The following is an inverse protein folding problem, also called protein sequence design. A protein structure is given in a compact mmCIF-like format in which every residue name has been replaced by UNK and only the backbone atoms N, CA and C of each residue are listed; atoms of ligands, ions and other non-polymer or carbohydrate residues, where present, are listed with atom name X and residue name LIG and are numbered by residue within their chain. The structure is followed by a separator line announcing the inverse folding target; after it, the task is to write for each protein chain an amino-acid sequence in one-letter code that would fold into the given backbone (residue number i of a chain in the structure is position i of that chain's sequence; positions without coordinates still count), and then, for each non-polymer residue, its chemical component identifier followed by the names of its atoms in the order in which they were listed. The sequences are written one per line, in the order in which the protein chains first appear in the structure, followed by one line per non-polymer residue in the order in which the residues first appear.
data_IF_883137025812
#
_entry.id   IF_883137025812
#
_cell.length_a   1.000
_cell.length_b   1.000
_cell.length_c   1.000
_cell.angle_alpha   90.00
_cell.angle_beta   90.00
_cell.angle_gamma   90.00
#
_symmetry.space_group_name_H-M   'P 1'
#
loop_
_entity.id
_entity.type
_entity.pdbx_description
1 polymer ?
#
# COMPACT_ATOMS: atom_id res chain seq x y z
N UNK A 1 -33.47 -35.85 -39.53
CA UNK A 1 -34.23 -34.77 -38.74
C UNK A 1 -33.16 -35.04 -37.69
N UNK A 2 -32.19 -34.16 -37.74
CA UNK A 2 -31.10 -33.99 -36.55
C UNK A 2 -31.68 -32.88 -35.15
N UNK A 3 -31.68 -33.55 -33.98
CA UNK A 3 -32.41 -33.18 -33.17
C UNK A 3 -31.13 -32.18 -32.62
N UNK A 4 -31.16 -31.18 -32.80
CA UNK A 4 -30.47 -30.16 -32.06
C UNK A 4 -31.05 -29.90 -30.53
N UNK A 5 -30.02 -30.21 -30.28
CA UNK A 5 -30.03 -30.41 -28.28
C UNK A 5 -29.29 -28.61 -28.13
N UNK A 6 -30.49 -27.64 -28.07
CA UNK A 6 -29.81 -26.60 -27.73
C UNK A 6 -29.21 -26.50 -26.34
N UNK A 7 -28.03 -26.85 -25.81
CA UNK A 7 -28.12 -26.71 -24.14
C UNK A 7 -27.53 -24.75 -23.91
N UNK A 8 -28.32 -24.97 -23.31
CA UNK A 8 -28.32 -23.08 -22.41
C UNK A 8 -27.98 -23.17 -21.57
N UNK A 9 -27.05 -23.13 -21.50
CA UNK A 9 -25.43 -22.55 -20.02
C UNK A 9 -25.86 -21.67 -19.62
N UNK A 10 -26.53 -21.45 -18.22
CA UNK A 10 -26.53 -20.48 -17.32
C UNK A 10 -25.10 -19.41 -17.62
N UNK A 11 -25.89 -17.71 -17.28
CA UNK A 11 -24.37 -17.01 -17.49
C UNK A 11 -23.65 -17.25 -16.07
N UNK A 12 -22.31 -17.00 -16.65
CA UNK A 12 -21.80 -17.01 -15.18
C UNK A 12 -22.03 -15.73 -14.28
N UNK A 13 -21.88 -15.35 -13.47
CA UNK A 13 -21.90 -14.20 -12.60
C UNK A 13 -20.34 -14.21 -11.84
N UNK A 14 -19.62 -12.75 -12.12
CA UNK A 14 -18.45 -12.62 -11.14
C UNK A 14 -18.36 -11.38 -10.78
N UNK A 15 -18.54 -11.30 -9.44
CA UNK A 15 -18.57 -9.77 -8.47
C UNK A 15 -17.34 -9.54 -7.89
N UNK A 16 -16.36 -8.41 -8.02
CA UNK A 16 -15.32 -8.16 -7.58
C UNK A 16 -15.32 -8.63 -5.93
N UNK A 17 -16.04 -7.98 -5.43
CA UNK A 17 -16.81 -8.46 -3.74
C UNK A 17 -18.14 -9.06 -3.59
N UNK A 18 -18.54 -10.09 -2.96
CA UNK A 18 -19.55 -10.52 -2.50
C UNK A 18 -19.91 -10.05 -1.38
N UNK A 19 -19.16 -9.73 -0.25
CA UNK A 19 -19.03 -8.77 1.12
C UNK A 19 -18.78 -7.53 0.83
N UNK A 20 -19.51 -7.01 1.15
CA UNK A 20 -18.74 -4.85 0.52
C UNK A 20 -19.81 -3.95 1.68
N UNK A 21 -18.93 -3.15 2.16
CA UNK A 21 -19.69 -2.15 3.24
C UNK A 21 -20.70 -1.30 3.06
N UNK A 22 -22.02 -0.62 3.43
CA UNK A 22 -22.72 0.54 3.11
C UNK A 22 -21.24 1.35 2.79
N UNK A 23 -21.99 1.99 0.96
CA UNK A 23 -21.51 2.71 0.55
C UNK A 23 -20.45 2.19 -0.23
N UNK A 24 -20.00 1.29 0.12
CA UNK A 24 -18.85 0.69 -0.64
C UNK A 24 -19.40 0.23 -2.42
N UNK A 25 -18.65 -0.25 -3.26
CA UNK A 25 -18.90 -0.54 -4.54
C UNK A 25 -18.76 -1.76 -5.10
N UNK A 26 -19.03 -2.77 -5.57
CA UNK A 26 -18.83 -4.36 -6.20
C UNK A 26 -18.90 -4.08 -7.95
N UNK A 27 -18.08 -4.66 -8.24
CA UNK A 27 -18.38 -4.29 -9.83
C UNK A 27 -18.77 -5.88 -10.41
N UNK A 28 -20.04 -6.07 -10.78
CA UNK A 28 -20.68 -7.03 -12.11
C UNK A 28 -19.68 -7.51 -13.02
N UNK A 29 -19.80 -8.39 -13.09
CA UNK A 29 -19.50 -9.09 -14.51
C UNK A 29 -20.27 -10.34 -14.84
N UNK A 30 -20.39 -10.38 -16.14
CA UNK A 30 -21.68 -11.66 -16.95
C UNK A 30 -20.53 -12.23 -17.74
N UNK A 31 -20.31 -13.48 -17.71
CA UNK A 31 -19.33 -14.06 -19.44
C UNK A 31 -20.28 -15.00 -19.97
N UNK A 32 -20.15 -14.89 -21.01
CA UNK A 32 -20.92 -15.99 -22.26
C UNK A 32 -20.64 -16.92 -22.51
N UNK A 33 -20.91 -18.14 -23.09
CA UNK A 33 -21.00 -19.64 -23.17
C UNK A 33 -19.12 -19.33 -23.87
N UNK A 34 -18.38 -18.62 -24.20
CA UNK A 34 -17.22 -18.61 -24.49
C UNK A 34 -15.95 -17.88 -23.72
N UNK A 35 -16.43 -17.59 -22.50
CA UNK A 35 -14.95 -17.26 -21.39
C UNK A 35 -14.55 -15.99 -21.90
N UNK A 36 -15.24 -15.24 -22.89
CA UNK A 36 -14.38 -14.20 -23.35
C UNK A 36 -15.50 -13.15 -22.39
N UNK A 37 -14.33 -12.09 -21.43
CA UNK A 37 -15.37 -11.12 -20.99
C UNK A 37 -15.87 -10.38 -21.80
N UNK A 38 -17.02 -9.88 -22.29
CA UNK A 38 -17.57 -9.32 -22.73
C UNK A 38 -18.61 -8.61 -21.96
N UNK A 39 -18.41 -7.24 -21.59
CA UNK A 39 -19.14 -6.84 -20.38
C UNK A 39 -20.38 -6.17 -20.61
N UNK A 40 -21.27 -6.80 -22.16
CA UNK A 40 -22.24 -6.60 -22.62
C UNK A 40 -23.74 -7.08 -21.80
N UNK A 41 -24.05 -5.95 -20.77
CA UNK A 41 -24.52 -6.55 -19.53
C UNK A 41 -26.15 -6.11 -20.57
N UNK A 42 -26.46 -5.98 -21.69
CA UNK A 42 -27.20 -5.62 -22.43
C UNK A 42 -28.42 -7.00 -22.97
N UNK A 43 -27.60 -7.70 -22.59
CA UNK A 43 -28.17 -9.25 -23.09
C UNK A 43 -28.71 -10.57 -22.00
N UNK A 44 -28.74 -9.00 -20.77
CA UNK A 44 -29.66 -9.49 -19.70
C UNK A 44 -30.17 -8.54 -18.80
N UNK A 45 -31.22 -9.40 -17.84
CA UNK A 45 -31.90 -8.88 -16.62
C UNK A 45 -31.45 -9.34 -15.77
N UNK A 46 -31.56 -8.15 -14.69
CA UNK A 46 -30.98 -8.20 -13.35
C UNK A 46 -32.02 -7.89 -12.49
N UNK A 47 -32.33 -8.91 -11.44
CA UNK A 47 -33.03 -8.30 -10.28
C UNK A 47 -32.60 -8.67 -8.70
N UNK A 48 -32.68 -8.14 -7.80
CA UNK A 48 -32.36 -7.79 -6.58
C UNK A 48 -33.34 -8.55 -5.68
N UNK A 49 -32.96 -9.16 -4.56
CA UNK A 49 -34.47 -9.37 -4.12
C UNK A 49 -34.72 -8.60 -3.06
N UNK A 50 -34.60 -7.74 -2.85
CA UNK A 50 -34.30 -6.33 -1.49
C UNK A 50 -33.87 -5.15 -2.44
N UNK A 51 -34.02 -4.00 -1.10
CA UNK A 51 -32.89 -3.02 -1.20
C UNK A 51 -31.67 -2.87 -0.87
N UNK A 52 -31.34 -3.78 -0.41
CA UNK A 52 -29.96 -3.81 0.51
C UNK A 52 -28.85 -3.11 -0.62
N UNK A 53 -29.08 -3.92 -1.70
CA UNK A 53 -27.86 -3.36 -2.20
C UNK A 53 -28.91 -2.18 -3.81
N UNK A 54 -27.89 -1.20 -4.51
CA UNK A 54 -28.32 -0.95 -5.94
C UNK A 54 -27.98 -1.16 -7.02
N UNK A 55 -28.65 -1.47 -7.67
CA UNK A 55 -27.23 -1.76 -9.11
C UNK A 55 -27.36 -0.63 -9.89
N UNK A 56 -26.21 0.40 -10.42
CA UNK A 56 -26.30 1.35 -11.02
C UNK A 56 -25.40 0.78 -11.98
N UNK A 57 -25.55 0.23 -13.94
CA UNK A 57 -24.85 -0.15 -14.74
C UNK A 57 -24.17 -1.55 -14.26
N UNK A 58 -23.04 -2.01 -14.05
CA UNK A 58 -22.46 -2.54 -13.76
C UNK A 58 -21.64 -2.52 -12.16
N UNK A 59 -22.41 -1.20 -11.57
CA UNK A 59 -21.49 -1.13 -9.82
C UNK A 59 -22.93 -1.21 -8.80
N UNK A 60 -22.55 -2.40 -8.16
CA UNK A 60 -23.94 -3.09 -7.04
C UNK A 60 -22.95 -2.02 -5.77
N UNK A 61 -23.78 -1.41 -5.11
CA UNK A 61 -23.19 -0.08 -4.30
C UNK A 61 -24.32 -0.70 -2.93
N UNK A 62 -23.62 -0.86 -1.76
CA UNK A 62 -24.03 -1.82 -0.38
C UNK A 62 -24.90 -0.33 0.31
N UNK A 63 -26.18 -0.28 -0.30
CA UNK A 63 -27.07 0.97 0.55
C UNK A 63 -27.81 0.29 2.28
N UNK A 64 -27.77 -1.06 2.73
CA UNK A 64 -28.51 -1.17 4.01
C UNK A 64 -27.06 -2.76 4.48
N UNK A 65 -27.31 -2.62 5.29
CA UNK A 65 -27.16 -4.23 6.25
C UNK A 65 -27.76 -4.88 5.95
N UNK A 66 -27.43 -6.02 5.31
CA UNK A 66 -27.90 -7.52 5.18
C UNK A 66 -27.28 -8.41 3.99
N UNK A 67 -28.52 -9.91 3.82
CA UNK A 67 -27.98 -10.35 2.34
C UNK A 67 -29.28 -10.07 1.28
N UNK A 68 -28.97 -10.43 0.06
CA UNK A 68 -29.03 -10.23 -1.03
C UNK A 68 -29.12 -10.85 -1.85
N UNK A 69 -30.24 -11.15 -2.69
CA UNK A 69 -29.21 -12.25 -4.10
C UNK A 69 -29.71 -11.56 -5.35
N UNK A 70 -28.87 -11.61 -5.98
CA UNK A 70 -28.88 -11.10 -7.06
C UNK A 70 -29.00 -12.05 -8.39
N UNK A 71 -30.91 -12.25 -9.37
CA UNK A 71 -30.46 -13.07 -10.26
C UNK A 71 -30.14 -12.65 -11.69
N UNK A 72 -29.75 -12.93 -12.55
CA UNK A 72 -28.89 -12.71 -13.45
C UNK A 72 -30.06 -13.43 -14.42
N UNK A 73 -30.47 -13.14 -15.63
CA UNK A 73 -31.97 -13.70 -16.47
C UNK A 73 -31.36 -13.10 -18.38
N UNK A 74 -30.95 -14.39 -18.80
CA UNK A 74 -30.92 -13.88 -20.41
C UNK A 74 -32.36 -13.18 -20.35
N UNK A 75 -32.49 -12.04 -21.94
CA UNK A 75 -33.22 -11.33 -22.55
C UNK A 75 -34.12 -12.69 -23.27
N UNK A 76 -33.15 -13.39 -23.98
CA UNK A 76 -33.36 -13.97 -24.89
C UNK A 76 -33.99 -15.24 -24.31
N UNK A 77 -33.51 -16.15 -22.99
CA UNK A 77 -34.56 -17.38 -23.11
C UNK A 77 -34.60 -16.82 -21.70
N UNK A 78 -36.28 -16.60 -20.63
CA UNK A 78 -35.83 -16.65 -19.22
C UNK A 78 -35.92 -17.74 -18.43
N UNK A 79 -35.35 -19.02 -19.11
CA UNK A 79 -35.38 -19.86 -18.17
C UNK A 79 -33.85 -20.31 -17.87
N UNK A 80 -33.05 -19.36 -18.87
CA UNK A 80 -31.73 -19.63 -18.71
C UNK A 80 -31.39 -18.30 -17.77
N UNK A 81 -31.43 -18.45 -16.08
CA UNK A 81 -30.68 -17.77 -15.07
C UNK A 81 -29.55 -18.49 -14.48
N UNK A 82 -29.19 -17.47 -13.74
CA UNK A 82 -28.08 -17.70 -12.33
C UNK A 82 -28.41 -16.69 -10.85
N UNK A 83 -28.38 -17.20 -10.19
CA UNK A 83 -28.49 -16.48 -8.80
C UNK A 83 -27.03 -16.57 -7.97
N UNK A 84 -26.72 -15.21 -7.43
CA UNK A 84 -25.52 -14.77 -6.78
C UNK A 84 -26.01 -14.12 -5.55
N UNK A 85 -25.37 -14.95 -4.70
CA UNK A 85 -25.29 -14.11 -2.97
C UNK A 85 -24.54 -13.11 -2.63
N UNK A 86 -25.09 -12.04 -2.39
CA UNK A 86 -24.59 -11.09 -1.53
C UNK A 86 -24.64 -10.13 -0.47
N UNK A 87 -23.72 -9.75 0.35
CA UNK A 87 -23.70 -9.84 1.33
C UNK A 87 -23.44 -7.94 1.75
N UNK A 88 -24.06 -7.17 2.04
CA UNK A 88 -23.63 -5.94 2.77
C UNK A 88 -23.25 -5.83 4.63
N UNK A 89 -22.08 -5.52 4.75
CA UNK A 89 -21.71 -5.53 6.02
C UNK A 89 -21.54 -4.30 6.85
N UNK A 90 -21.86 -4.50 7.81
CA UNK A 90 -21.38 -3.11 8.85
C UNK A 90 -19.64 -2.78 8.40
N UNK A 91 -19.54 -1.97 8.11
CA UNK A 91 -17.87 -1.14 7.98
C UNK A 91 -17.34 -1.73 8.82
N UNK A 92 -16.91 -2.64 9.40
CA UNK A 92 -15.76 -2.84 10.69
C UNK A 92 -14.49 -1.63 9.92
N UNK A 93 -15.01 -0.53 9.82
CA UNK A 93 -14.03 0.38 9.98
C UNK A 93 -13.06 -0.27 10.64
N UNK A 94 -12.15 -0.44 10.40
CA UNK A 94 -10.68 -0.33 10.89
C UNK A 94 -10.04 1.23 11.15
N UNK A 95 -10.57 1.28 12.64
CA UNK A 95 -9.45 2.39 13.27
C UNK A 95 -8.26 3.13 12.14
N UNK A 96 -8.26 4.16 12.26
CA UNK A 96 -7.17 4.92 11.16
C UNK A 96 -7.05 6.18 12.26
N UNK A 97 -5.86 6.80 12.59
CA UNK A 97 -5.27 7.69 13.31
C UNK A 97 -4.77 8.74 11.72
N UNK A 98 -5.56 9.58 12.57
CA UNK A 98 -4.91 10.96 11.63
C UNK A 98 -4.02 12.08 12.26
N UNK A 99 -3.58 13.57 12.12
CA UNK A 99 -3.41 14.21 12.81
C UNK A 99 -4.79 15.52 12.42
N UNK A 100 -5.14 16.54 13.29
CA UNK A 100 -6.01 17.23 12.75
C UNK A 100 -4.89 18.27 12.19
N UNK A 101 -3.80 18.55 12.59
CA UNK A 101 -2.78 19.98 12.44
C UNK A 101 -2.05 18.59 10.74
N UNK A 102 -2.13 19.60 10.12
CA UNK A 102 -0.80 19.20 9.03
C UNK A 102 0.28 18.91 9.09
N UNK A 103 0.42 17.30 9.31
CA UNK A 103 2.38 17.05 9.18
C UNK A 103 2.52 16.69 7.75
N UNK A 104 3.50 17.87 7.56
CA UNK A 104 4.08 17.73 6.14
C UNK A 104 5.37 16.75 6.02
N UNK A 105 5.69 15.83 7.86
CA UNK A 105 6.77 14.99 7.54
C UNK A 105 8.05 15.00 8.00
N UNK A 106 7.91 16.53 8.19
CA UNK A 106 8.84 17.80 9.32
C UNK A 106 8.16 18.17 10.30
N UNK A 107 8.69 17.84 11.82
CA UNK A 107 8.68 17.94 13.48
C UNK A 107 9.60 17.89 13.94
N UNK A 108 9.49 18.93 14.48
CA UNK A 108 10.49 19.61 15.71
C UNK A 108 10.36 19.23 17.10
N UNK A 109 11.31 19.30 18.24
CA UNK A 109 11.48 19.26 19.53
C UNK A 109 10.29 20.56 19.87
N UNK A 110 9.63 20.45 20.77
CA UNK A 110 8.48 21.26 21.59
C UNK A 110 7.12 21.41 20.22
N UNK A 111 6.87 20.49 19.51
CA UNK A 111 5.85 20.92 18.51
C UNK A 111 4.57 19.36 19.01
N UNK A 112 3.32 20.30 19.04
CA UNK A 112 2.35 19.40 19.24
C UNK A 112 1.36 18.99 18.20
N UNK A 113 1.07 18.13 18.33
CA UNK A 113 -0.05 17.02 17.14
C UNK A 113 -1.44 16.92 17.93
N UNK A 114 -2.80 17.12 17.39
CA UNK A 114 -3.74 16.49 18.30
C UNK A 114 -4.24 15.06 17.39
N UNK A 115 -3.96 14.25 17.91
CA UNK A 115 -4.40 12.81 17.07
C UNK A 115 -6.08 12.81 17.07
N UNK A 116 -6.28 12.36 15.84
CA UNK A 116 -7.84 11.59 15.80
C UNK A 116 -8.10 10.72 15.32
N UNK A 117 -9.06 10.05 15.12
CA UNK A 117 -9.18 8.68 14.80
C UNK A 117 -10.59 8.91 13.91
N UNK A 118 -10.52 8.13 12.49
CA UNK A 118 -11.33 8.18 11.23
C UNK A 118 -12.67 7.86 11.92
N UNK A 119 -14.03 8.40 10.88
CA UNK A 119 -15.22 8.13 11.32
C UNK A 119 -16.01 8.13 12.67
N UNK A 120 -16.93 7.85 13.70
CA UNK A 120 -17.71 7.87 14.27
C UNK A 120 -16.58 7.07 15.48
N UNK A 121 -15.42 6.55 15.71
CA UNK A 121 -14.46 6.53 16.70
C UNK A 121 -14.38 7.65 17.57
N UNK A 122 -14.44 7.21 18.63
CA UNK A 122 -14.21 8.08 19.96
C UNK A 122 -12.84 7.65 20.68
N UNK A 123 -12.37 8.57 20.74
CA UNK A 123 -10.61 8.46 21.07
C UNK A 123 -10.58 8.04 22.79
N UNK A 124 -11.74 8.28 23.67
CA UNK A 124 -12.20 7.99 25.28
C UNK A 124 -12.12 6.42 24.58
N UNK A 125 -12.23 5.43 24.13
CA UNK A 125 -12.55 4.13 23.71
C UNK A 125 -11.32 3.70 23.40
N UNK A 126 -10.35 4.04 23.26
CA UNK A 126 -8.98 3.76 22.40
C UNK A 126 -7.98 3.83 24.23
N UNK A 127 -6.70 2.86 23.88
CA UNK A 127 -6.06 3.25 24.87
C UNK A 127 -4.28 3.88 23.69
N UNK A 128 -4.11 5.64 23.86
CA UNK A 128 -2.89 5.64 23.01
C UNK A 128 -1.47 4.96 23.98
N UNK A 129 -0.56 4.74 23.59
CA UNK A 129 0.44 4.35 23.71
C UNK A 129 1.36 4.57 22.35
N UNK A 130 2.61 5.97 23.12
CA UNK A 130 3.91 6.14 22.48
C UNK A 130 5.01 4.71 22.85
N UNK A 131 5.82 4.12 21.74
CA UNK A 131 6.62 3.12 22.51
C UNK A 131 7.61 3.86 22.42
N UNK A 132 7.80 5.46 22.59
CA UNK A 132 9.16 5.98 23.26
C UNK A 132 8.98 7.14 23.80
N UNK A 133 8.71 7.57 25.13
CA UNK A 133 8.04 8.41 25.60
C UNK A 133 9.17 9.34 25.90
N UNK A 134 10.39 9.14 25.50
CA UNK A 134 11.26 10.09 25.60
C UNK A 134 11.42 10.91 24.77
N UNK A 135 10.95 10.31 22.99
CA UNK A 135 11.10 10.83 21.89
C UNK A 135 9.68 12.22 21.70
N UNK A 136 8.83 10.94 22.16
CA UNK A 136 6.83 11.59 22.42
C UNK A 136 6.56 10.96 23.16
N UNK A 137 5.51 12.21 24.18
CA UNK A 137 4.51 11.56 24.72
C UNK A 137 3.18 12.09 24.28
N UNK A 138 2.60 11.18 24.27
CA UNK A 138 0.94 11.23 23.95
C UNK A 138 0.23 11.00 25.09
N UNK A 139 -0.57 12.09 25.13
CA UNK A 139 -1.47 12.17 26.63
C UNK A 139 -3.28 11.30 25.97
N UNK A 140 -4.23 10.76 26.57
CA UNK A 140 -5.23 10.40 26.67
C UNK A 140 -6.22 11.04 25.59
N UNK A 141 -6.76 12.49 25.89
CA UNK A 141 -7.52 13.18 24.73
C UNK A 141 -6.60 13.49 23.21
N UNK A 142 -5.29 12.23 23.11
CA UNK A 142 -4.98 12.52 21.94
C UNK A 142 -3.83 13.57 21.79
N UNK A 143 -3.20 14.80 22.38
CA UNK A 143 -2.46 15.41 22.41
C UNK A 143 -1.09 14.81 22.38
N UNK A 144 -0.37 14.73 21.39
CA UNK A 144 1.02 14.25 20.89
C UNK A 144 2.18 15.81 21.41
N UNK A 145 3.49 15.54 22.07
CA UNK A 145 3.99 16.38 21.96
C UNK A 145 5.91 15.85 22.05
N UNK A 146 6.74 16.13 20.80
CA UNK A 146 7.34 15.67 20.41
C UNK A 146 8.99 16.44 21.16
N UNK A 147 9.02 15.46 21.73
CA UNK A 147 10.38 15.64 23.29
C UNK A 147 11.80 15.90 22.55
N UNK A 148 12.15 14.50 22.06
CA UNK A 148 13.75 14.33 21.48
C UNK A 148 13.61 14.10 20.15
N UNK A 149 14.43 14.49 19.35
CA UNK A 149 14.75 13.66 18.38
C UNK A 149 14.59 12.09 17.89
N UNK A 150 14.23 11.94 17.26
CA UNK A 150 14.34 9.76 16.66
C UNK A 150 13.19 9.83 16.27
N UNK A 151 13.17 8.63 15.92
CA UNK A 151 11.95 8.02 15.24
C UNK A 151 10.93 6.76 16.43
N UNK A 152 10.01 7.01 16.29
CA UNK A 152 8.76 6.78 17.31
C UNK A 152 7.34 6.26 16.91
N UNK A 153 6.70 5.27 17.14
CA UNK A 153 4.96 5.04 16.88
C UNK A 153 4.35 5.11 18.14
N UNK A 154 3.17 5.99 17.33
CA UNK A 154 2.11 5.99 18.48
C UNK A 154 1.21 4.86 17.80
N UNK A 155 0.23 4.05 18.99
CA UNK A 155 -0.32 2.96 18.15
C UNK A 155 -2.07 3.43 19.08
N UNK A 156 -3.14 3.54 18.42
CA UNK A 156 -4.36 3.28 19.77
C UNK A 156 -5.05 2.06 19.02
N UNK A 157 -5.36 1.72 20.13
CA UNK A 157 -5.81 0.31 20.83
C UNK A 157 -7.33 0.63 21.04
N UNK A 158 -8.10 0.00 20.60
CA UNK A 158 -9.32 -0.35 20.95
C UNK A 158 -9.51 -1.10 22.32
N UNK A 159 -10.55 0.06 23.36
CA UNK A 159 -10.06 -0.47 25.09
C UNK A 159 -10.90 -2.53 24.84
N UNK A 160 -12.04 -2.40 24.05
CA UNK A 160 -12.64 -3.31 23.93
C UNK A 160 -12.35 -4.59 23.19
N UNK A 161 -11.40 -4.40 21.99
CA UNK A 161 -11.15 -5.02 20.94
C UNK A 161 -10.01 -4.63 20.81
N UNK A 162 -8.37 -5.08 21.37
CA UNK A 162 -7.42 -4.52 21.30
C UNK A 162 -6.91 -5.04 19.69
N UNK A 163 -7.74 -5.59 18.82
CA UNK A 163 -7.30 -6.36 17.61
C UNK A 163 -7.60 -5.11 16.48
N UNK A 164 -8.33 -4.40 16.98
CA UNK A 164 -8.73 -3.44 16.32
C UNK A 164 -7.83 -1.79 16.97
N UNK A 165 -6.86 -2.14 16.16
CA UNK A 165 -5.53 -1.35 16.48
C UNK A 165 -4.96 -0.22 15.25
N UNK A 166 -4.68 0.90 15.16
CA UNK A 166 -3.56 1.83 14.06
C UNK A 166 -2.88 2.50 15.00
N UNK A 167 -1.76 2.42 13.62
CA UNK A 167 -0.59 3.06 14.53
C UNK A 167 -0.01 4.13 13.56
N UNK A 168 0.39 5.21 14.19
CA UNK A 168 1.06 6.28 13.53
C UNK A 168 2.77 6.61 13.90
N UNK A 169 3.34 6.91 12.78
CA UNK A 169 4.50 7.00 12.79
C UNK A 169 5.17 8.92 12.86
N UNK A 170 6.23 8.99 13.65
CA UNK A 170 6.67 10.45 13.74
C UNK A 170 8.23 10.11 13.61
N UNK A 171 8.64 10.83 12.52
CA UNK A 171 9.99 11.04 12.68
C UNK A 171 10.39 12.84 13.58
N UNK A 172 11.07 13.17 14.71
CA UNK A 172 11.14 14.22 15.28
C UNK A 172 12.97 14.74 15.02
N UNK A 173 12.61 15.66 14.19
CA UNK A 173 14.16 16.19 14.02
C UNK A 173 14.38 17.06 15.44
N UNK A 174 15.48 17.35 15.65
CA UNK A 174 16.20 18.58 16.77
C UNK A 174 16.49 19.58 16.05
N UNK A 175 16.48 20.01 15.14
CA UNK A 175 16.84 21.09 14.62
C UNK A 175 16.14 21.36 13.10
N UNK A 176 16.18 22.85 12.58
CA UNK A 176 15.48 23.06 11.03
C UNK A 176 15.90 21.88 9.90
N UNK A 177 17.68 21.33 10.52
CA UNK A 177 18.51 20.72 9.62
C UNK A 177 18.07 19.18 9.73
N UNK A 178 17.40 18.64 8.74
CA UNK A 178 16.95 17.40 8.68
C UNK A 178 17.45 16.33 7.44
N UNK A 179 18.40 15.81 7.90
CA UNK A 179 18.58 14.62 7.09
C UNK A 179 17.22 13.81 6.58
N UNK A 180 16.65 13.88 5.07
CA UNK A 180 15.96 13.30 4.70
C UNK A 180 16.48 11.46 4.31
N UNK A 181 17.62 11.44 4.12
CA UNK A 181 17.73 10.36 3.57
C UNK A 181 17.55 9.60 5.16
N UNK A 182 18.08 9.78 6.22
CA UNK A 182 17.57 8.68 6.99
C UNK A 182 16.07 8.47 7.80
N UNK A 183 15.42 9.90 7.31
CA UNK A 183 13.69 9.52 7.39
C UNK A 183 13.22 8.90 6.60
N UNK A 184 13.62 8.96 5.50
CA UNK A 184 13.26 8.01 3.96
C UNK A 184 13.21 6.68 4.50
N UNK A 185 14.52 6.47 4.95
CA UNK A 185 14.86 4.93 5.45
C UNK A 185 14.13 4.17 6.48
N UNK A 186 14.19 5.06 7.80
CA UNK A 186 13.02 4.55 8.55
C UNK A 186 12.23 4.52 8.38
N UNK A 187 11.19 5.76 7.86
CA UNK A 187 9.70 4.98 7.05
C UNK A 187 9.49 3.91 6.55
N UNK A 188 10.79 3.38 5.33
CA UNK A 188 10.78 2.20 4.69
C UNK A 188 11.04 1.04 5.16
N UNK A 189 12.03 0.97 6.09
CA UNK A 189 12.42 -0.17 7.00
C UNK A 189 11.59 -0.63 7.78
N UNK A 190 10.28 0.43 8.51
CA UNK A 190 9.48 0.43 9.61
C UNK A 190 7.84 -0.44 8.67
N UNK A 191 8.20 -0.74 7.16
CA UNK A 191 7.53 -1.12 6.30
C UNK A 191 7.28 -2.25 5.89
N UNK A 192 8.73 -2.77 6.84
CA UNK A 192 9.23 -4.33 6.45
C UNK A 192 8.38 -5.58 6.81
N UNK A 193 7.78 -6.55 5.76
CA UNK A 193 6.78 -7.52 6.02
C UNK A 193 5.61 -6.76 5.81
N UNK A 194 5.08 -5.97 5.64
CA UNK A 194 4.07 -5.38 4.83
C UNK A 194 3.50 -6.34 3.42
N UNK A 195 2.46 -6.65 3.64
CA UNK A 195 1.81 -7.53 2.69
C UNK A 195 0.95 -6.79 1.73
N UNK A 196 0.15 -7.17 0.37
CA UNK A 196 -1.20 -7.47 0.00
C UNK A 196 -1.96 -8.08 0.50
N UNK A 197 -3.18 -7.59 0.39
CA UNK A 197 -4.18 -8.42 0.70
C UNK A 197 -4.26 -9.72 0.23
N UNK A 198 -4.90 -10.73 0.57
CA UNK A 198 -4.75 -12.06 0.18
C UNK A 198 -6.06 -12.09 -0.05
N UNK A 199 -7.04 -12.11 -1.19
CA UNK A 199 -8.30 -12.64 -1.74
C UNK A 199 -8.28 -14.00 -1.62
N UNK A 200 -9.29 -14.77 -1.17
CA UNK A 200 -9.63 -15.96 -0.98
C UNK A 200 -10.95 -16.48 -2.74
N UNK A 201 -11.23 -15.06 -3.01
CA UNK A 201 -11.68 -15.16 -4.39
C UNK A 201 -10.96 -15.72 -5.57
N UNK A 202 -9.81 -14.77 -5.47
CA UNK A 202 -9.06 -15.14 -6.40
C UNK A 202 -8.09 -16.40 -5.99
N UNK A 203 -7.66 -16.72 -4.30
CA UNK A 203 -6.84 -17.49 -4.51
C UNK A 203 -5.39 -17.18 -4.17
N UNK A 204 -5.38 -15.96 -4.03
CA UNK A 204 -4.23 -14.91 -4.34
C UNK A 204 -3.79 -13.89 -3.71
N UNK A 205 -3.24 -13.23 -4.01
CA UNK A 205 -2.64 -12.34 -3.08
C UNK A 205 -3.36 -10.96 -4.15
N UNK A 206 -3.02 -9.70 -3.98
CA UNK A 206 -3.84 -8.99 -4.93
C UNK A 206 -3.62 -7.91 -4.66
N UNK A 207 -3.34 -6.75 -5.67
CA UNK A 207 -2.33 -5.16 -5.63
C UNK A 207 -3.67 -4.63 -5.11
N UNK A 208 -3.97 -4.67 -3.63
CA UNK A 208 -4.61 -3.95 -2.75
C UNK A 208 -4.13 -3.67 -1.33
N UNK A 209 -3.25 -2.75 -1.45
CA UNK A 209 -2.51 -1.69 -0.28
C UNK A 209 -2.41 -0.31 -0.04
N UNK A 210 -2.26 -0.48 0.56
CA UNK A 210 -2.13 1.36 1.30
C UNK A 210 -1.68 2.56 0.52
N UNK A 211 -0.87 2.23 -0.32
CA UNK A 211 -0.05 2.17 -1.54
C UNK A 211 -0.51 3.04 -2.99
N UNK A 212 -1.24 1.91 -2.74
CA UNK A 212 -2.17 1.92 -4.22
C UNK A 212 -3.83 2.70 -3.87
N UNK A 213 -4.48 2.69 -2.80
CA UNK A 213 -5.00 3.85 -2.02
C UNK A 213 -4.47 4.81 -1.99
N UNK A 214 -3.07 5.32 -1.14
CA UNK A 214 -2.94 6.73 -1.54
C UNK A 214 -2.27 7.26 -2.98
N UNK A 215 -1.96 6.23 -3.64
CA UNK A 215 -1.68 6.64 -5.49
C UNK A 215 -3.05 6.83 -6.00
N UNK A 216 -4.24 6.17 -5.74
CA UNK A 216 -5.43 5.87 -6.07
C UNK A 216 -5.73 5.17 -7.47
N UNK A 217 -4.45 4.24 -6.97
CA UNK A 217 -4.10 3.36 -9.26
C UNK A 217 -4.14 2.13 -8.10
N UNK A 218 -4.89 0.99 -8.98
CA UNK A 218 -4.65 -0.22 -8.65
C UNK A 218 -3.25 -0.93 -9.43
N UNK A 219 -2.89 -1.71 -9.29
CA UNK A 219 -1.73 -2.69 -9.87
C UNK A 219 -0.47 -2.60 -9.00
N UNK A 220 0.76 -2.54 -9.91
CA UNK A 220 1.83 -3.21 -9.27
C UNK A 220 2.71 -1.65 -8.40
N UNK A 221 2.95 -1.98 -7.29
CA UNK A 221 2.74 -0.77 -6.27
C UNK A 221 4.32 -0.75 -5.87
N UNK A 222 5.72 -1.14 -6.70
CA UNK A 222 6.87 -1.08 -6.29
C UNK A 222 7.37 0.58 -6.16
N UNK A 223 6.79 1.02 -7.22
CA UNK A 223 7.09 2.61 -7.89
C UNK A 223 5.89 3.53 -6.52
N UNK A 224 4.92 3.53 -6.61
CA UNK A 224 4.43 3.79 -5.61
C UNK A 224 4.56 3.74 -4.03
N UNK A 225 5.14 2.54 -3.40
CA UNK A 225 6.30 2.52 -2.43
C UNK A 225 7.18 3.41 -2.50
N UNK A 226 7.84 3.60 -3.42
CA UNK A 226 9.24 4.64 -3.44
C UNK A 226 8.58 5.86 -3.30
N UNK A 227 7.31 6.54 -4.15
CA UNK A 227 6.76 7.70 -4.14
C UNK A 227 6.07 7.88 -2.48
N UNK A 228 5.63 6.55 -1.96
CA UNK A 228 5.05 7.30 -0.79
C UNK A 228 5.79 7.65 0.49
N UNK A 229 7.21 6.62 0.26
CA UNK A 229 8.42 6.97 1.51
C UNK A 229 8.65 8.35 1.34
N UNK A 230 8.72 9.02 0.12
CA UNK A 230 9.51 10.04 -0.26
C UNK A 230 8.46 11.25 -0.12
N UNK A 231 7.28 10.90 -0.07
CA UNK A 231 5.72 12.08 -0.08
C UNK A 231 5.68 11.98 1.71
N UNK A 232 5.96 10.98 2.38
CA UNK A 232 5.89 10.89 3.89
C UNK A 232 7.16 11.48 4.43
N UNK A 233 8.13 11.61 3.89
CA UNK A 233 9.42 11.96 4.58
C UNK A 233 9.38 13.57 4.58
N UNK A 234 8.35 14.14 3.94
CA UNK A 234 7.94 15.93 3.44
C UNK A 234 8.68 16.38 2.30
N UNK A 235 9.52 15.36 1.77
CA UNK A 235 10.27 16.02 0.44
C UNK A 235 8.83 15.97 -1.13
N UNK A 236 9.40 17.37 -1.66
CA UNK A 236 8.47 17.68 -3.03
C UNK A 236 8.61 17.43 -3.44
N UNK A 237 7.44 16.87 -4.45
CA UNK A 237 7.47 16.40 -6.07
C UNK A 237 8.26 17.09 -6.90
N UNK A 238 8.89 18.58 -6.35
CA UNK A 238 10.11 19.33 -7.44
C UNK A 238 11.40 17.84 -6.97
N UNK A 239 12.00 17.90 -5.89
CA UNK A 239 12.93 16.74 -5.97
C UNK A 239 12.52 15.04 -6.36
N UNK A 240 12.08 15.05 -5.97
CA UNK A 240 11.35 13.93 -7.14
C UNK A 240 9.88 13.38 -7.64
N UNK A 241 9.58 12.68 -8.65
CA UNK A 241 8.21 12.83 -9.13
C UNK A 241 7.59 11.90 -8.51
N UNK A 242 5.84 12.20 -7.96
CA UNK A 242 5.30 11.07 -7.42
C UNK A 242 5.08 10.43 -8.79
N UNK A 243 5.45 9.00 -8.52
CA UNK A 243 5.47 8.07 -9.54
C UNK A 243 5.08 6.61 -9.22
N UNK A 244 4.51 5.73 -10.30
CA UNK A 244 3.48 4.60 -10.07
C UNK A 244 4.01 3.69 -11.59
N UNK A 245 4.93 4.22 -12.26
CA UNK A 245 5.76 3.78 -13.08
C UNK A 245 6.86 3.77 -13.32
N UNK A 246 8.24 2.75 -12.97
CA UNK A 246 9.22 2.62 -12.81
C UNK A 246 9.84 3.41 -14.12
N UNK A 247 9.32 3.15 -15.35
CA UNK A 247 9.63 4.03 -16.80
C UNK A 247 10.01 4.81 -16.58
N UNK A 248 8.89 5.73 -16.20
CA UNK A 248 8.18 7.11 -16.02
C UNK A 248 8.85 7.64 -15.10
N UNK A 249 9.03 6.68 -14.04
CA UNK A 249 10.01 7.45 -12.79
C UNK A 249 11.63 7.30 -13.09
N UNK A 250 12.24 6.56 -13.92
CA UNK A 250 13.37 6.58 -14.37
C UNK A 250 13.45 7.47 -15.54
N UNK A 251 12.82 7.79 -16.28
CA UNK A 251 12.84 9.12 -17.50
C UNK A 251 12.75 10.13 -17.14
N UNK A 252 12.31 10.37 -15.74
CA UNK A 252 12.12 11.73 -15.60
C UNK A 252 13.43 12.00 -14.55
N UNK A 253 13.77 10.86 -13.83
CA UNK A 253 15.40 10.94 -13.27
C UNK A 253 16.37 11.23 -14.23
N UNK A 254 16.42 10.66 -15.43
CA UNK A 254 17.21 11.10 -16.38
C UNK A 254 17.18 12.52 -16.73
N UNK A 255 16.00 12.45 -16.99
CA UNK A 255 16.31 14.45 -17.52
C UNK A 255 16.09 15.49 -16.63
N UNK A 256 15.94 15.06 -15.15
CA UNK A 256 15.99 16.18 -14.40
C UNK A 256 17.98 15.61 -13.90
N UNK A 257 19.02 15.32 -14.63
CA UNK A 257 19.97 14.80 -14.56
C UNK A 257 20.44 13.89 -12.89
N UNK A 258 19.50 13.51 -12.22
CA UNK A 258 19.40 12.55 -10.79
C UNK A 258 20.08 11.27 -11.53
N UNK A 259 19.87 10.50 -12.28
CA UNK A 259 20.14 9.02 -12.85
C UNK A 259 21.61 8.58 -13.13
N UNK A 260 22.19 7.89 -12.80
CA UNK A 260 23.75 7.19 -12.82
C UNK A 260 23.66 5.62 -13.39
N UNK A 261 24.21 5.61 -14.46
CA UNK A 261 24.19 4.02 -14.41
C UNK A 261 25.29 3.08 -13.75
N UNK A 262 24.76 2.14 -13.48
CA UNK A 262 25.43 1.15 -12.60
C UNK A 262 27.38 1.03 -12.78
N UNK A 263 27.54 0.83 -14.33
CA UNK A 263 28.65 0.52 -14.35
C UNK A 263 29.80 2.26 -13.95
N UNK A 264 29.13 3.34 -13.92
CA UNK A 264 29.88 4.29 -13.16
C UNK A 264 29.81 4.81 -11.81
N UNK A 265 28.67 4.25 -11.48
CA UNK A 265 28.29 4.62 -10.07
C UNK A 265 28.16 3.53 -8.80
N UNK A 266 28.95 3.94 -7.56
CA UNK A 266 28.24 3.21 -6.29
C UNK A 266 27.29 3.93 -5.60
N UNK A 267 26.20 3.17 -5.45
CA UNK A 267 25.37 3.54 -4.62
C UNK A 267 25.28 3.65 -3.23
N UNK A 268 24.48 4.88 -2.91
CA UNK A 268 24.60 5.56 -1.30
C UNK A 268 23.08 5.32 -0.67
N UNK A 269 23.41 5.15 0.46
CA UNK A 269 21.95 5.45 1.14
C UNK A 269 20.68 6.75 0.62
N UNK A 270 19.50 5.58 0.62
CA UNK A 270 18.85 6.80 0.04
C UNK A 270 18.39 6.86 -1.45
N UNK A 271 19.73 6.62 -1.80
CA UNK A 271 19.83 6.22 -3.77
C UNK A 271 18.04 5.72 -4.48
N UNK A 272 17.70 5.46 -5.38
CA UNK A 272 16.23 4.76 -5.53
C UNK A 272 17.88 3.77 -6.60
N UNK A 273 17.00 2.60 -6.61
CA UNK A 273 17.25 1.40 -7.68
C UNK A 273 16.05 1.52 -8.82
N UNK A 274 16.95 0.87 -9.99
CA UNK A 274 15.64 0.78 -11.34
C UNK A 274 16.46 -0.36 -11.58
N UNK A 275 15.28 -1.67 -11.77
CA UNK A 275 15.93 -3.07 -12.63
C UNK A 275 15.09 -2.90 -13.96
N UNK A 276 14.88 -2.60 -14.67
CA UNK A 276 14.79 -2.54 -15.79
C UNK A 276 14.94 -3.66 -17.44
N UNK A 277 14.47 -4.39 -17.66
CA UNK A 277 14.25 -5.26 -18.52
C UNK A 277 13.06 -5.48 -19.64
N UNK A 278 13.78 -6.34 -20.52
CA UNK A 278 12.44 -6.68 -21.57
C UNK A 278 11.21 -7.55 -20.74
N UNK A 279 10.01 -6.65 -20.77
CA UNK A 279 9.08 -7.46 -20.27
C UNK A 279 8.75 -7.03 -18.78
N UNK A 280 9.84 -6.48 -17.97
CA UNK A 280 9.79 -6.82 -16.74
C UNK A 280 10.62 -5.42 -16.07
N UNK A 281 9.56 -4.31 -14.79
CA UNK A 281 10.51 -3.43 -14.46
C UNK A 281 10.10 -3.10 -12.93
N UNK A 282 10.82 -2.84 -12.04
CA UNK A 282 11.01 -2.72 -11.00
C UNK A 282 11.78 -1.31 -9.76
N UNK A 283 11.88 -1.76 -9.14
CA UNK A 283 12.15 -0.33 -7.95
C UNK A 283 12.04 -0.61 -6.56
N UNK A 284 13.32 -0.02 -5.56
CA UNK A 284 13.43 -0.25 -4.36
C UNK A 284 14.45 0.85 -4.12
N UNK A 285 13.95 1.22 -2.72
CA UNK A 285 15.43 2.49 -2.46
C UNK A 285 16.75 1.29 -0.96
N UNK A 286 17.78 1.98 -1.91
CA UNK A 286 18.65 1.69 -1.33
C UNK A 286 19.07 2.44 0.22
N UNK A 287 19.56 0.88 0.78
CA UNK A 287 19.32 0.98 2.73
C UNK A 287 21.15 1.33 2.81
N UNK A 288 21.96 0.71 2.56
CA UNK A 288 23.26 1.15 2.13
C UNK A 288 24.60 -0.05 1.01
N UNK A 289 25.48 0.41 0.63
CA UNK A 289 26.27 -0.71 0.13
C UNK A 289 27.78 -0.50 0.62
N UNK A 290 28.17 -1.97 0.60
CA UNK A 290 29.54 -2.04 1.24
C UNK A 290 30.42 -2.14 -0.02
N UNK A 291 30.08 -1.54 -1.02
CA UNK A 291 30.91 -1.80 -2.34
C UNK A 291 31.40 -2.90 -3.22
N UNK A 292 30.24 -4.27 -2.74
CA UNK A 292 30.00 -5.16 -3.27
C UNK A 292 28.87 -5.64 -3.28
N UNK A 293 28.31 -5.10 -2.37
CA UNK A 293 26.80 -5.45 -2.47
C UNK A 293 25.99 -4.24 -2.01
N UNK A 294 25.04 -3.73 -3.07
CA UNK A 294 24.00 -3.21 -2.52
C UNK A 294 22.39 -3.89 -1.96
N UNK A 295 22.39 -2.98 -1.05
CA UNK A 295 20.91 -3.41 0.09
C UNK A 295 19.55 -2.72 -0.09
N UNK A 296 18.62 -3.36 -0.80
CA UNK A 296 17.60 -2.44 -0.84
C UNK A 296 16.65 -2.74 0.29
N UNK A 297 15.49 -1.97 0.12
CA UNK A 297 13.68 -2.44 0.60
C UNK A 297 13.12 -1.41 -0.69
N UNK A 298 12.31 -2.84 -1.06
CA UNK A 298 11.34 -2.72 -2.21
C UNK A 298 10.12 -3.38 -1.24
N UNK A 299 9.16 -2.52 -2.34
CA UNK A 299 7.73 -2.52 -2.22
C UNK A 299 7.14 -3.87 -3.42
N UNK A 300 6.42 -4.44 -3.32
CA UNK A 300 5.50 -5.41 -4.25
C UNK A 300 6.69 -6.22 -4.86
N UNK A 301 7.81 -6.82 -3.40
CA UNK A 301 8.52 -7.76 -3.71
C UNK A 301 8.20 -8.47 -3.26
N UNK A 302 7.57 -9.75 -4.24
CA UNK A 302 6.76 -10.91 -3.65
C UNK A 302 5.70 -10.92 -2.85
N UNK A 303 4.96 -9.92 -3.61
CA UNK A 303 3.18 -9.25 -2.83
C UNK A 303 3.60 -8.66 -1.51
N UNK A 304 4.99 -8.55 -0.77
CA UNK A 304 5.14 -7.16 0.23
C UNK A 304 6.43 -6.63 -0.10
N UNK A 305 6.71 -5.79 1.45
CA UNK A 305 7.37 -5.00 1.48
C UNK A 305 8.92 -6.16 1.82
N UNK A 306 10.12 -6.12 1.13
CA UNK A 306 11.10 -7.25 1.80
C UNK A 306 12.30 -6.25 0.96
N UNK A 307 13.45 -6.69 1.54
CA UNK A 307 14.45 -6.30 1.71
C UNK A 307 15.38 -7.35 0.96
N UNK A 308 15.99 -7.10 -0.22
CA UNK A 308 17.20 -7.71 -1.08
C UNK A 308 18.69 -7.45 -0.61
N UNK A 309 19.43 -8.40 -1.23
CA UNK A 309 20.68 -7.83 -1.33
C UNK A 309 21.05 -8.49 -3.24
N UNK A 310 21.71 -7.50 -3.52
CA UNK A 310 22.25 -7.48 -5.00
C UNK A 310 23.55 -7.30 -5.26
N UNK A 311 24.20 -8.12 -5.74
CA UNK A 311 25.74 -7.48 -6.53
C UNK A 311 26.05 -6.56 -6.92
N UNK A 312 26.51 -5.36 -7.06
CA UNK A 312 26.59 -3.76 -8.02
C UNK A 312 26.79 -4.41 -8.92
N UNK A 313 27.25 -5.20 -9.29
CA UNK A 313 27.18 -5.81 -11.03
C UNK A 313 26.19 -6.91 -11.49
N UNK A 314 25.21 -6.95 -10.64
CA UNK A 314 23.70 -7.65 -10.91
C UNK A 314 23.00 -6.90 -12.53
N UNK A 315 23.09 -8.48 -13.42
CA UNK A 315 22.52 -7.75 -14.69
C UNK A 315 21.46 -7.05 -14.57
N UNK A 316 20.12 -7.13 -13.59
CA UNK A 316 18.79 -7.25 -13.96
C UNK A 316 18.80 -5.33 -12.97
N UNK A 317 20.08 -4.65 -12.10
CA UNK A 317 20.15 -3.26 -12.14
C UNK A 317 20.70 -2.46 -13.40
N UNK A 318 19.49 -1.77 -13.76
CA UNK A 318 19.57 -0.70 -14.92
C UNK A 318 20.69 0.56 -14.31
N UNK A 319 20.19 1.24 -12.91
CA UNK A 319 21.16 2.28 -12.44
C UNK A 319 20.69 2.49 -11.50
N UNK A 320 20.63 3.96 -11.20
CA UNK A 320 20.21 4.27 -9.80
C UNK A 320 19.82 5.59 -9.63
N UNK A 321 18.62 6.35 -9.22
CA UNK A 321 18.65 8.05 -9.55
C UNK A 321 19.10 8.47 -7.78
N UNK A 322 19.51 9.40 -8.10
CA UNK A 322 20.74 10.16 -7.06
C UNK A 322 19.42 11.57 -6.91
N UNK A 323 18.88 11.70 -5.60
CA UNK A 323 18.19 12.13 -5.45
C UNK A 323 18.85 13.77 -5.52
N UNK A 324 18.81 14.98 -5.57
CA UNK A 324 19.20 16.06 -5.34
C UNK A 324 18.42 16.30 -3.87
N UNK A 325 18.84 15.95 -2.54
CA UNK A 325 18.28 15.86 -1.03
C UNK A 325 18.63 17.63 -0.83
N UNK A 326 17.98 17.80 0.11
CA UNK A 326 18.66 19.38 0.56
C UNK A 326 19.56 18.71 1.97
N UNK A 327 20.16 19.87 1.80
CA UNK A 327 21.64 19.89 2.46
C UNK A 327 21.69 19.32 3.73
N UNK A 328 22.44 18.83 4.69
CA UNK A 328 22.09 18.14 6.20
C UNK A 328 23.48 18.70 6.29
N UNK A 329 23.92 19.05 7.53
CA UNK A 329 25.03 19.51 8.27
C UNK A 329 25.55 19.04 9.27
N UNK A 330 24.43 17.74 9.65
CA UNK A 330 25.10 16.65 10.79
C UNK A 330 25.50 15.27 9.78
N UNK A 331 26.06 14.66 10.86
CA UNK A 331 26.95 13.50 10.77
C UNK A 331 25.05 12.43 10.13
N UNK A 332 25.28 12.13 8.36
CA UNK A 332 23.94 11.37 8.17
C UNK A 332 24.42 9.76 9.23
N UNK A 333 23.32 9.02 9.59
CA UNK A 333 22.78 7.72 9.83
C UNK A 333 23.52 6.86 8.92
N UNK A 334 24.61 5.99 9.54
CA UNK A 334 25.19 4.92 9.04
C UNK A 334 24.05 3.49 9.36
N UNK A 335 23.42 3.16 8.18
CA UNK A 335 22.76 2.23 7.93
C UNK A 335 23.12 0.72 8.01
N UNK A 336 24.66 0.71 8.04
CA UNK A 336 25.63 -0.80 8.08
C UNK A 336 25.24 -1.48 9.37
N UNK A 337 24.57 -0.72 10.03
CA UNK A 337 24.54 -1.74 11.45
C UNK A 337 22.75 -2.93 11.22
N UNK A 338 22.30 -2.85 10.25
CA UNK A 338 21.49 -4.03 9.67
C UNK A 338 22.17 -4.93 9.52
N UNK A 339 22.10 -5.85 9.77
CA UNK A 339 23.38 -7.18 9.83
C UNK A 339 22.00 -8.41 9.35
N UNK A 340 22.19 -9.26 8.37
CA UNK A 340 21.79 -10.23 8.03
C UNK A 340 21.86 -11.64 7.42
N UNK A 341 21.26 -12.59 7.18
CA UNK A 341 21.86 -13.77 6.73
C UNK A 341 21.63 -14.19 5.09
N UNK A 342 21.91 -14.89 4.61
CA UNK A 342 21.54 -15.74 3.38
C UNK A 342 21.24 -17.12 3.52
N UNK A 343 19.72 -17.36 3.37
CA UNK A 343 18.72 -18.63 3.38
C UNK A 343 18.45 -18.79 2.06
N UNK A 344 18.90 -19.86 1.65
CA UNK A 344 18.17 -20.41 0.29
C UNK A 344 17.77 -19.27 -1.00
N UNK A 345 18.87 -18.68 -0.75
CA UNK A 345 18.93 -17.30 -1.96
C UNK A 345 18.38 -16.09 -1.80
N UNK A 346 17.68 -15.66 -0.34
CA UNK A 346 17.34 -14.87 -0.04
C UNK A 346 18.33 -14.35 0.83
N UNK A 347 18.09 -12.78 1.12
CA UNK A 347 18.94 -12.17 2.47
C UNK A 347 17.70 -11.71 3.36
N UNK A 348 17.96 -12.10 4.69
CA UNK A 348 17.19 -11.87 5.50
C UNK A 348 17.68 -10.64 6.36
N UNK A 349 17.20 -9.78 7.54
CA UNK A 349 17.68 -8.83 8.03
C UNK A 349 17.35 -9.78 9.44
N UNK A 350 18.59 -9.53 10.24
CA UNK A 350 18.28 -10.60 11.42
C UNK A 350 17.44 -9.54 13.12
N UNK A 351 17.95 -7.94 12.87
CA UNK A 351 17.64 -6.99 13.40
C UNK A 351 16.53 -6.15 13.28
N UNK A 352 16.34 -6.52 12.27
CA UNK A 352 14.96 -5.08 11.41
C UNK A 352 13.43 -6.32 11.57
N UNK A 353 12.74 -5.76 12.85
CA UNK A 353 11.49 -6.57 13.02
C UNK A 353 10.60 -6.90 11.61
N UNK A 354 9.98 -7.31 11.39
CA UNK A 354 8.97 -7.48 10.65
C UNK A 354 7.23 -6.71 10.81
N UNK A 355 6.97 -5.81 10.16
CA UNK A 355 5.62 -5.03 10.68
C UNK A 355 4.55 -6.27 10.62
N UNK A 356 4.21 -6.43 11.75
CA UNK A 356 2.90 -7.05 11.71
C UNK A 356 2.08 -6.91 11.27
N UNK A 357 1.64 -7.99 10.26
CA UNK A 357 -0.05 -7.97 9.81
C UNK A 357 -1.07 -7.18 9.87
N UNK A 358 -1.21 -6.61 9.35
CA UNK A 358 -2.54 -5.73 9.49
C UNK A 358 -3.68 -6.88 9.66
N UNK A 359 -4.19 -7.53 10.87
CA UNK A 359 -5.21 -8.52 10.27
C UNK A 359 -6.35 -7.71 10.41
#
# INVERSE_FOLDING_TARGET
MFDLEIISIAPKVFVTKDKFNVGEISYLNVSNLNDTFENDLSEYTYELSNNNITLDGYKLIGAKLGKTTLTVTSIHNPLVKSTYNLEVTESVDKVSIYLEEPYEGVAGMGDQFHLKLNNNYNLNDFTLISYDEEILRVTEEGVITLVNEGFVTVTAYEKENPGNKSTFRFYVNGTANIDYVSRILHLAIGEKGYTERWSDEAGAYVNDTKYNHWYNMEGAWCAMFVSWNWYHAGLSNELLLKYASCSLGMEWCIKNEMFQYKENYTPKSGDIVFFMSAGSSHTGIVVYCDGTYVYTIEGNASNRVDVWRWSIKDARITGYATPHYPEYNGTPEDFSWITGTMDNGKYWWNNVPEKQPMT
#
